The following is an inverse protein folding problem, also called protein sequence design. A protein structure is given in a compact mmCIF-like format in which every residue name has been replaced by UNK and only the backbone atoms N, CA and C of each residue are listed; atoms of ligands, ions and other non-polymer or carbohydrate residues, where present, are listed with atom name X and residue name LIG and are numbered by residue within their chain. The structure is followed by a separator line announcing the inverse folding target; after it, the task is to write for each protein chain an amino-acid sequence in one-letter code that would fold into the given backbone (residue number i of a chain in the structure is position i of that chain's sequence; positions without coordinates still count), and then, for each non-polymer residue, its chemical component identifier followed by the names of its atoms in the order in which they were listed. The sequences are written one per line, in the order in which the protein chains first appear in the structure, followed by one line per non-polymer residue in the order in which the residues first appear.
data_IF_983097853138
#
_entry.id   IF_983097853138
#
_cell.length_a   1.000
_cell.length_b   1.000
_cell.length_c   1.000
_cell.angle_alpha   90.00
_cell.angle_beta   90.00
_cell.angle_gamma   90.00
#
_symmetry.space_group_name_H-M   'P 1'
#
loop_
_entity.id
_entity.type
_entity.pdbx_description
1 polymer ?
#
# COMPACT_ATOMS: atom_id res chain seq x y z
N UNK A 1 -7.15 -6.21 -1.48
CA UNK A 1 -6.72 -6.97 -2.10
C UNK A 1 -5.54 -7.71 -2.22
N UNK A 2 -4.67 -7.44 -1.44
CA UNK A 2 -3.21 -8.17 -1.54
C UNK A 2 -3.55 -9.14 -0.57
N UNK A 3 -4.09 -9.49 0.74
CA UNK A 3 -4.87 -10.38 1.15
C UNK A 3 -5.58 -12.14 0.72
N UNK A 4 -6.21 -11.09 -0.45
CA UNK A 4 -7.24 -12.29 -1.24
C UNK A 4 -5.87 -12.76 -2.55
N UNK A 5 -4.80 -12.33 -2.59
CA UNK A 5 -3.69 -12.52 -3.63
C UNK A 5 -3.09 -13.88 -2.65
N UNK A 6 -2.41 -13.24 -1.70
CA UNK A 6 -2.07 -14.42 -0.91
C UNK A 6 -2.52 -15.50 -0.61
N UNK A 7 -4.08 -15.43 -0.12
CA UNK A 7 -4.71 -16.79 -0.01
C UNK A 7 -4.97 -17.43 -1.57
N UNK A 8 -5.32 -16.66 -2.40
CA UNK A 8 -5.45 -17.42 -3.77
C UNK A 8 -3.87 -18.18 -3.99
N UNK A 9 -2.98 -17.32 -3.55
CA UNK A 9 -1.55 -18.40 -3.68
C UNK A 9 -1.16 -19.12 -2.92
N UNK A 10 -1.97 -19.01 -1.57
CA UNK A 10 -1.69 -20.59 -0.42
C UNK A 10 -2.38 -21.67 -1.01
N UNK A 11 -3.54 -21.39 -1.69
CA UNK A 11 -4.50 -22.25 -2.79
C UNK A 11 -3.67 -23.26 -4.06
N UNK A 12 -3.44 -22.18 -4.55
CA UNK A 12 -2.67 -22.30 -5.64
C UNK A 12 -1.60 -23.18 -5.08
N UNK A 13 -0.50 -23.13 -4.16
CA UNK A 13 0.17 -23.97 -3.62
C UNK A 13 -0.13 -25.09 -2.78
N UNK A 14 -1.30 -25.32 -2.33
CA UNK A 14 -2.09 -26.29 -1.95
C UNK A 14 -2.41 -27.32 -2.62
N UNK A 15 -2.74 -27.12 -3.89
CA UNK A 15 -3.25 -27.60 -4.90
C UNK A 15 -2.14 -28.16 -6.25
N UNK A 16 -1.17 -27.11 -6.08
CA UNK A 16 0.14 -28.17 -6.87
C UNK A 16 0.90 -28.94 -5.98
N UNK A 17 0.53 -29.22 -4.90
CA UNK A 17 1.39 -30.38 -3.84
C UNK A 17 0.38 -31.45 -4.62
N UNK A 18 -1.20 -31.50 -4.66
CA UNK A 18 -1.63 -32.41 -4.93
C UNK A 18 -1.93 -32.85 -5.85
N UNK A 19 -2.05 -32.29 -7.09
CA UNK A 19 -1.98 -32.43 -8.36
C UNK A 19 -0.83 -32.11 -9.16
N UNK A 20 0.06 -31.31 -8.79
CA UNK A 20 1.24 -31.05 -9.55
C UNK A 20 1.09 -29.79 -10.36
N UNK A 21 1.80 -29.39 -11.50
CA UNK A 21 1.81 -28.12 -11.81
C UNK A 21 1.72 -26.70 -12.01
N UNK A 22 1.53 -26.00 -12.85
CA UNK A 22 1.65 -24.20 -12.05
C UNK A 22 0.12 -23.60 -12.93
N UNK A 23 0.24 -22.92 -11.65
CA UNK A 23 -0.99 -22.23 -11.92
C UNK A 23 -1.05 -20.50 -11.06
N UNK A 24 -1.62 -20.21 -12.22
CA UNK A 24 -1.67 -18.24 -12.24
C UNK A 24 -3.05 -18.13 -11.53
N UNK A 25 -2.99 -17.18 -10.27
CA UNK A 25 -3.63 -16.45 -9.32
C UNK A 25 -3.75 -14.96 -9.84
N UNK A 26 -5.14 -14.90 -10.05
CA UNK A 26 -5.96 -13.49 -10.84
C UNK A 26 -6.65 -12.71 -9.45
N UNK A 27 -6.14 -11.38 -9.12
CA UNK A 27 -7.40 -10.87 -8.28
C UNK A 27 -7.12 -9.42 -9.29
N UNK A 28 -8.40 -8.73 -8.85
CA UNK A 28 -8.90 -7.24 -9.40
C UNK A 28 -9.42 -6.34 -7.80
N UNK A 29 -8.68 -5.28 -7.60
CA UNK A 29 -9.16 -4.10 -6.72
C UNK A 29 -10.39 -3.48 -7.07
N UNK A 30 -10.70 -3.31 -7.77
CA UNK A 30 -11.87 -2.94 -8.09
C UNK A 30 -12.68 -3.69 -7.67
N UNK A 31 -12.74 -5.16 -7.84
CA UNK A 31 -13.95 -6.35 -8.07
C UNK A 31 -13.72 -6.32 -6.51
N UNK A 32 -12.42 -6.60 -5.69
CA UNK A 32 -12.54 -6.57 -4.45
C UNK A 32 -13.66 -5.86 -3.62
N UNK A 33 -13.03 -4.74 -4.03
CA UNK A 33 -13.92 -3.02 -3.57
C UNK A 33 -15.61 -2.98 -3.80
N UNK A 34 -15.87 -3.66 -5.11
CA UNK A 34 -16.99 -3.75 -5.59
C UNK A 34 -17.45 -4.74 -4.18
N UNK A 35 -17.52 -5.81 -4.14
CA UNK A 35 -17.54 -7.57 -3.58
C UNK A 35 -17.12 -6.72 -1.65
N UNK A 36 -16.47 -6.17 -1.57
CA UNK A 36 -16.77 -5.96 -0.05
C UNK A 36 -17.66 -4.37 0.24
N UNK A 37 -18.02 -3.84 -0.36
CA UNK A 37 -19.34 -2.74 -0.74
C UNK A 37 -20.72 -3.67 -0.63
N UNK A 38 -20.68 -4.79 -1.57
CA UNK A 38 -21.56 -5.61 -1.68
C UNK A 38 -22.14 -6.17 -0.55
N UNK A 39 -21.12 -6.73 0.67
CA UNK A 39 -21.67 -7.04 1.55
C UNK A 39 -22.52 -6.69 2.53
N UNK A 40 -22.74 -5.18 2.45
CA UNK A 40 -23.61 -4.18 3.46
C UNK A 40 -23.25 -3.90 4.33
N UNK A 41 -23.40 -2.70 4.97
CA UNK A 41 -22.75 -1.83 6.21
C UNK A 41 -23.57 -2.37 7.64
N UNK A 42 -22.62 -2.63 8.71
CA UNK A 42 -23.08 -2.73 9.43
C UNK A 42 -23.65 -1.95 10.43
N UNK A 43 -25.26 -2.34 10.69
CA UNK A 43 -26.02 -1.25 11.02
C UNK A 43 -25.45 -1.21 12.62
N UNK A 44 -25.47 0.32 13.24
CA UNK A 44 -25.05 0.54 14.03
C UNK A 44 -23.17 0.64 14.67
N UNK A 45 -22.62 1.30 13.76
CA UNK A 45 -21.21 1.55 14.04
C UNK A 45 -21.49 2.88 15.14
N UNK A 46 -22.04 2.35 16.72
CA UNK A 46 -21.32 3.26 17.65
C UNK A 46 -20.04 3.21 17.61
N UNK A 47 -19.75 4.25 18.40
CA UNK A 47 -18.30 4.67 18.23
C UNK A 47 -17.58 3.33 18.97
N UNK A 48 -18.11 2.50 20.31
CA UNK A 48 -17.54 0.76 20.11
C UNK A 48 -16.75 0.02 19.76
N UNK A 49 -17.32 0.24 18.15
CA UNK A 49 -16.22 -0.71 17.02
C UNK A 49 -15.56 -0.06 16.35
N UNK A 50 -15.39 1.17 16.94
CA UNK A 50 -13.62 1.87 16.62
C UNK A 50 -13.52 1.72 18.45
N UNK A 51 -12.49 0.84 18.36
CA UNK A 51 -11.90 0.64 19.54
C UNK A 51 -10.88 1.88 19.62
N UNK A 52 -10.39 2.53 20.04
CA UNK A 52 -9.21 3.90 20.08
C UNK A 52 -8.16 2.82 20.00
N UNK A 53 -8.11 1.66 20.40
CA UNK A 53 -7.15 0.90 20.50
C UNK A 53 -6.58 0.28 19.12
N UNK A 54 -7.36 0.63 18.37
CA UNK A 54 -7.37 -0.08 16.71
C UNK A 54 -6.21 1.22 16.38
N UNK A 55 -7.16 1.78 16.19
CA UNK A 55 -6.07 3.47 15.44
C UNK A 55 -5.02 4.02 16.63
N UNK A 56 -4.52 2.87 17.82
CA UNK A 56 -3.23 3.10 18.65
C UNK A 56 -2.26 1.91 17.90
N UNK A 57 -2.64 1.18 17.53
CA UNK A 57 -1.87 -0.10 16.74
C UNK A 57 -1.98 0.51 14.87
N UNK A 58 -2.70 0.88 14.95
CA UNK A 58 -2.11 1.75 13.53
C UNK A 58 -1.40 2.66 13.12
N UNK A 59 -1.44 3.69 14.24
CA UNK A 59 -0.52 4.83 14.13
C UNK A 59 0.59 4.03 15.24
N UNK A 60 0.74 3.17 15.80
CA UNK A 60 2.15 2.41 15.80
C UNK A 60 2.36 1.81 14.76
N UNK A 61 1.64 1.26 13.60
CA UNK A 61 2.39 0.87 12.27
C UNK A 61 2.73 1.34 11.55
N UNK A 62 2.09 3.38 11.73
CA UNK A 62 2.37 4.54 11.39
C UNK A 62 3.77 5.06 11.84
N UNK A 63 4.23 4.48 13.24
CA UNK A 63 5.60 5.04 14.19
C UNK A 63 6.42 4.05 13.48
N UNK A 64 6.20 2.77 13.11
CA UNK A 64 7.09 2.15 12.47
C UNK A 64 7.26 2.03 11.28
N UNK A 65 6.62 2.39 10.36
CA UNK A 65 6.89 3.07 8.87
C UNK A 65 7.27 4.53 9.05
N UNK A 66 7.81 5.61 10.06
CA UNK A 66 8.61 6.57 10.39
C UNK A 66 9.85 6.34 9.92
N UNK A 67 10.50 5.14 10.10
CA UNK A 67 12.21 4.76 9.65
C UNK A 67 11.79 4.39 8.24
N UNK A 68 10.88 4.77 7.59
CA UNK A 68 10.92 4.65 5.99
C UNK A 68 10.21 5.81 5.38
N UNK A 69 9.79 6.90 6.07
CA UNK A 69 9.18 8.17 5.68
C UNK A 69 10.54 8.95 5.32
N UNK A 70 10.88 9.91 4.36
CA UNK A 70 11.53 10.98 4.23
C UNK A 70 10.65 12.06 4.18
N UNK A 71 11.28 13.61 4.69
CA UNK A 71 10.20 14.24 5.15
C UNK A 71 11.21 15.67 4.09
N UNK A 72 10.85 16.10 3.14
CA UNK A 72 11.28 17.43 2.74
C UNK A 72 10.55 18.67 2.46
N UNK A 73 11.26 19.61 2.26
CA UNK A 73 10.48 21.08 2.12
C UNK A 73 10.53 21.26 0.64
N UNK A 74 9.50 21.17 -0.14
CA UNK A 74 9.10 21.28 -1.40
C UNK A 74 8.86 22.76 -2.22
N UNK A 75 9.36 23.43 -2.61
CA UNK A 75 9.15 24.67 -2.74
C UNK A 75 7.47 25.47 -3.61
N UNK A 76 6.28 24.24 -4.09
CA UNK A 76 5.58 25.07 -4.25
C UNK A 76 4.37 24.27 -3.18
N UNK A 77 4.90 23.37 -2.66
CA UNK A 77 3.79 22.46 -1.54
C UNK A 77 4.06 22.13 0.27
N UNK A 78 4.97 23.07 0.19
CA UNK A 78 5.63 22.84 1.46
C UNK A 78 6.56 22.22 2.03
N UNK A 79 5.94 21.78 3.33
CA UNK A 79 6.69 20.53 3.77
C UNK A 79 5.74 19.45 3.76
N UNK A 80 6.17 18.59 2.66
CA UNK A 80 6.27 16.62 2.52
C UNK A 80 6.83 15.71 2.91
N UNK A 81 5.70 14.82 2.83
CA UNK A 81 6.34 13.46 3.25
C UNK A 81 6.13 12.06 2.38
N UNK A 82 7.03 11.63 2.33
CA UNK A 82 6.59 10.49 1.08
C UNK A 82 7.69 9.40 1.66
N UNK A 83 7.48 8.31 1.10
CA UNK A 83 7.96 6.83 1.42
C UNK A 83 9.52 6.93 1.08
N UNK A 84 10.32 6.54 1.38
CA UNK A 84 12.11 6.19 0.94
C UNK A 84 11.94 4.70 0.35
N UNK A 85 12.98 4.97 -0.67
CA UNK A 85 13.18 3.18 -1.59
C UNK A 85 13.42 2.75 -0.25
N UNK A 86 12.24 1.51 -0.70
CA UNK A 86 12.84 0.06 0.12
C UNK A 86 13.79 -0.73 0.07
N UNK A 87 14.22 -0.74 -1.31
CA UNK A 87 16.32 -0.89 -1.71
C UNK A 87 17.30 -0.25 -0.73
N UNK A 88 18.23 -0.64 -0.75
CA UNK A 88 19.47 -0.76 0.09
C UNK A 88 20.78 -1.26 -0.95
N UNK A 89 21.09 -0.11 -1.87
CA UNK A 89 22.04 -0.79 -2.16
C UNK A 89 22.90 0.08 -2.34
N UNK A 90 24.64 -0.61 -1.86
CA UNK A 90 25.99 -0.21 -1.43
C UNK A 90 26.60 0.88 -2.32
N UNK A 91 26.28 0.44 -3.93
CA UNK A 91 26.96 0.58 -4.85
C UNK A 91 26.32 2.31 -5.75
N UNK A 92 24.79 1.83 -5.88
CA UNK A 92 24.14 2.90 -6.51
C UNK A 92 22.72 3.11 -5.44
N UNK A 93 22.97 3.81 -4.27
CA UNK A 93 21.11 3.85 -3.35
C UNK A 93 20.59 4.67 -3.73
N UNK A 94 19.41 4.18 -4.22
CA UNK A 94 18.24 4.69 -4.23
C UNK A 94 17.73 5.70 -3.88
N UNK A 95 17.45 7.16 -4.55
CA UNK A 95 16.90 8.26 -4.19
C UNK A 95 16.05 8.98 -5.09
N UNK A 96 15.11 9.37 -4.85
CA UNK A 96 13.94 9.96 -5.40
C UNK A 96 14.91 11.91 -5.65
N UNK A 97 15.20 11.74 -7.06
CA UNK A 97 15.97 12.99 -7.43
C UNK A 97 15.10 13.80 -7.68
N UNK A 98 13.80 13.43 -7.98
CA UNK A 98 12.46 14.42 -8.05
C UNK A 98 11.86 14.69 -7.33
N UNK A 99 11.13 15.65 -6.96
CA UNK A 99 10.17 16.16 -5.67
C UNK A 99 9.23 16.30 -7.01
N UNK A 100 7.97 15.83 -6.22
CA UNK A 100 6.24 16.20 -6.90
C UNK A 100 6.58 17.79 -6.91
N UNK A 101 6.00 18.38 -8.32
CA UNK A 101 6.31 19.16 -8.46
C UNK A 101 4.43 19.41 -9.36
N UNK A 102 3.80 21.20 -9.06
CA UNK A 102 2.87 20.58 -9.91
C UNK A 102 2.68 20.34 -11.57
N UNK A 103 1.33 20.25 -12.13
CA UNK A 103 1.42 20.10 -13.32
C UNK A 103 2.01 21.41 -14.24
N UNK A 104 2.45 20.90 -14.80
CA UNK A 104 2.70 22.22 -16.35
C UNK A 104 4.55 22.75 -15.90
N UNK A 105 5.35 22.43 -14.56
CA UNK A 105 6.52 22.66 -13.88
C UNK A 105 7.17 22.95 -15.06
N UNK A 106 7.06 21.61 -15.97
CA UNK A 106 8.50 21.36 -16.65
C UNK A 106 8.02 21.47 -18.29
N UNK A 107 9.04 22.36 -19.09
CA UNK A 107 8.88 21.90 -20.34
C UNK A 107 8.45 20.99 -21.11
N UNK A 108 8.47 21.09 -22.12
CA UNK A 108 7.70 19.25 -22.74
C UNK A 108 8.67 19.38 -23.82
N UNK A 109 10.07 18.67 -23.21
CA UNK A 109 11.23 18.48 -24.05
C UNK A 109 11.58 16.54 -23.78
N UNK A 110 12.14 16.28 -24.70
CA UNK A 110 12.46 15.09 -24.95
C UNK A 110 14.28 14.77 -24.15
#
# INVERSE_FOLDING_TARGET
TGYLGALGTLAALNRRAEEGGCYLVRVSLARTAMWVQSLGKVPDVSAACFREDSFTKEAKAFAEAEGYVARGVNPHYGEISHLCPVLRMSETPPRWEVQTNPIGTYPLEW
#
